data_IF_946930040311
#
_entry.id   IF_946930040311
#
_cell.length_a   1.000
_cell.length_b   1.000
_cell.length_c   1.000
_cell.angle_alpha   90.00
_cell.angle_beta   90.00
_cell.angle_gamma   90.00
#
_symmetry.space_group_name_H-M   'P 1'
#
loop_
_entity.id
_entity.type
_entity.pdbx_description
1 polymer ?
#
# COMPACT_ATOMS: atom_id res chain seq x y z
N UNK A 1 17.26 23.46 -25.76
CA UNK A 1 18.38 22.61 -26.36
C UNK A 1 18.25 21.35 -26.44
N UNK A 2 17.89 20.65 -27.23
CA UNK A 2 17.77 18.57 -26.92
C UNK A 2 19.13 18.39 -27.14
N UNK A 3 19.39 17.45 -26.52
CA UNK A 3 20.85 16.46 -26.55
C UNK A 3 20.58 15.35 -27.12
N UNK A 4 21.08 15.29 -28.67
CA UNK A 4 21.48 14.44 -29.14
C UNK A 4 22.24 13.12 -28.72
N UNK A 5 21.32 12.15 -28.69
CA UNK A 5 22.13 11.27 -27.89
C UNK A 5 22.57 10.20 -29.49
N UNK A 6 23.89 10.37 -29.40
CA UNK A 6 24.75 9.35 -30.44
C UNK A 6 25.10 8.33 -29.71
N UNK A 7 24.80 7.08 -29.95
CA UNK A 7 24.77 5.59 -29.76
C UNK A 7 26.35 5.90 -30.22
N UNK A 8 27.16 5.29 -29.17
CA UNK A 8 28.82 5.03 -29.58
C UNK A 8 28.83 3.27 -29.98
N UNK A 9 28.96 2.76 -31.23
CA UNK A 9 29.09 1.17 -30.93
C UNK A 9 30.32 1.40 -30.20
N UNK A 10 30.34 0.24 -29.24
CA UNK A 10 30.95 -0.69 -28.72
C UNK A 10 31.46 -1.83 -28.90
N UNK A 11 32.75 -1.74 -29.40
CA UNK A 11 33.22 -3.19 -30.42
C UNK A 11 34.05 -4.67 -29.58
N UNK A 12 32.82 -4.77 -28.57
CA UNK A 12 33.10 -5.53 -27.15
C UNK A 12 32.93 -6.93 -27.76
N UNK A 13 32.04 -6.91 -28.98
CA UNK A 13 31.77 -8.46 -29.56
C UNK A 13 33.21 -9.41 -30.35
N UNK A 14 33.79 -8.25 -30.87
CA UNK A 14 34.79 -8.38 -31.80
C UNK A 14 36.24 -8.47 -30.96
N UNK A 15 36.47 -7.35 -29.41
CA UNK A 15 37.48 -8.06 -28.54
C UNK A 15 36.96 -9.29 -28.00
N UNK A 16 35.96 -9.49 -27.83
CA UNK A 16 35.43 -10.98 -27.08
C UNK A 16 36.45 -12.14 -28.03
N UNK A 17 35.92 -11.93 -29.46
CA UNK A 17 36.33 -13.27 -30.50
C UNK A 17 37.53 -12.85 -30.78
N UNK A 18 38.62 -11.91 -30.72
CA UNK A 18 39.70 -12.07 -31.11
C UNK A 18 40.97 -12.24 -29.48
N UNK A 19 40.07 -12.31 -28.17
CA UNK A 19 40.98 -12.70 -27.38
C UNK A 19 40.31 -14.11 -26.70
N UNK A 20 40.51 -15.57 -27.11
CA UNK A 20 40.43 -16.51 -26.16
C UNK A 20 40.60 -16.69 -24.77
N UNK A 21 41.58 -15.86 -23.94
CA UNK A 21 41.24 -15.82 -23.13
C UNK A 21 40.29 -15.19 -21.96
N UNK A 22 39.99 -14.18 -23.22
CA UNK A 22 38.59 -13.51 -22.31
C UNK A 22 37.16 -14.29 -22.69
N UNK A 23 37.16 -14.83 -23.74
CA UNK A 23 35.81 -15.92 -23.39
C UNK A 23 36.22 -16.84 -23.10
N UNK A 24 37.20 -17.42 -22.14
CA UNK A 24 37.06 -18.31 -21.10
C UNK A 24 37.01 -17.88 -20.04
N UNK A 25 37.12 -16.85 -19.56
CA UNK A 25 36.78 -15.76 -18.65
C UNK A 25 35.30 -15.69 -18.14
N UNK A 26 34.34 -14.99 -19.46
CA UNK A 26 33.31 -15.37 -19.70
C UNK A 26 32.72 -16.40 -19.36
N UNK A 27 33.40 -17.30 -20.13
CA UNK A 27 32.77 -18.80 -19.66
C UNK A 27 32.62 -19.28 -18.29
N UNK A 28 33.61 -18.92 -17.78
CA UNK A 28 33.56 -19.27 -16.07
C UNK A 28 32.68 -18.46 -15.20
N UNK A 29 32.90 -17.15 -15.55
CA UNK A 29 31.57 -16.38 -15.17
C UNK A 29 29.74 -16.79 -14.95
N UNK A 30 29.89 -17.41 -16.35
CA UNK A 30 28.77 -18.09 -17.21
C UNK A 30 28.42 -19.17 -15.77
N UNK A 31 29.38 -19.96 -15.60
CA UNK A 31 29.29 -21.11 -14.93
C UNK A 31 29.23 -20.85 -13.48
N UNK A 32 29.62 -20.10 -13.11
CA UNK A 32 29.93 -19.45 -11.57
C UNK A 32 28.60 -19.53 -11.16
N UNK A 33 27.69 -20.83 -10.12
CA UNK A 33 26.84 -20.90 -9.98
C UNK A 33 25.97 -19.68 -9.08
N UNK A 34 27.26 -18.52 -8.66
CA UNK A 34 27.01 -17.66 -7.61
C UNK A 34 26.29 -16.38 -8.56
N UNK A 35 26.66 -16.00 -9.79
CA UNK A 35 26.05 -14.91 -10.68
C UNK A 35 24.73 -16.11 -11.46
N UNK A 36 25.13 -17.17 -11.84
CA UNK A 36 23.63 -17.94 -12.59
C UNK A 36 23.33 -18.74 -12.43
N UNK A 37 22.30 -18.42 -10.95
CA UNK A 37 21.20 -19.18 -10.31
C UNK A 37 20.06 -19.24 -11.27
N UNK A 38 19.46 -20.89 -11.31
CA UNK A 38 18.89 -21.13 -12.01
C UNK A 38 17.64 -20.45 -12.13
N UNK A 39 16.63 -20.33 -12.86
CA UNK A 39 15.40 -19.13 -12.80
C UNK A 39 14.63 -19.99 -11.55
N UNK A 40 13.70 -19.50 -11.31
CA UNK A 40 12.77 -20.04 -10.05
C UNK A 40 11.65 -21.01 -11.24
N UNK A 41 10.82 -22.20 -10.69
CA UNK A 41 10.50 -23.13 -11.55
C UNK A 41 8.80 -22.22 -11.68
N UNK A 42 8.71 -22.45 -12.64
CA UNK A 42 7.20 -21.86 -13.28
C UNK A 42 5.91 -21.46 -12.39
N UNK A 43 5.84 -22.95 -11.48
CA UNK A 43 4.97 -22.50 -10.53
C UNK A 43 5.24 -21.70 -9.36
N UNK A 44 6.09 -21.49 -8.80
CA UNK A 44 6.67 -20.44 -7.89
C UNK A 44 6.28 -19.49 -8.02
N UNK A 45 6.16 -18.95 -9.70
CA UNK A 45 6.08 -17.51 -9.83
C UNK A 45 4.95 -17.43 -10.15
N UNK A 46 3.70 -18.54 -10.99
CA UNK A 46 2.69 -18.45 -10.40
C UNK A 46 2.01 -18.52 -9.40
N UNK A 47 2.60 -19.11 -8.14
CA UNK A 47 2.28 -18.91 -6.75
C UNK A 47 2.50 -17.49 -6.27
N UNK A 48 3.57 -17.03 -6.98
CA UNK A 48 3.85 -15.51 -6.26
C UNK A 48 3.06 -14.31 -6.86
N UNK A 49 2.26 -14.77 -8.28
CA UNK A 49 1.38 -13.67 -8.89
C UNK A 49 0.17 -13.71 -8.10
N UNK A 50 -0.93 -14.98 -8.01
CA UNK A 50 -1.60 -15.64 -7.25
C UNK A 50 -1.29 -14.75 -5.58
N UNK A 51 -0.58 -14.99 -4.99
CA UNK A 51 0.23 -13.64 -3.68
C UNK A 51 -0.48 -13.11 -3.58
N UNK A 52 0.32 -12.21 -4.56
CA UNK A 52 0.62 -10.94 -4.94
C UNK A 52 -1.27 -10.21 -5.37
N UNK A 53 -1.86 -11.09 -6.27
CA UNK A 53 -3.14 -10.45 -6.70
C UNK A 53 -4.39 -11.23 -5.47
N UNK A 54 -3.94 -11.98 -4.62
CA UNK A 54 -4.47 -12.53 -3.42
C UNK A 54 -4.36 -10.67 -2.33
N UNK A 55 -3.39 -10.44 -2.18
CA UNK A 55 -2.92 -9.19 -1.50
C UNK A 55 -3.65 -7.88 -1.80
N UNK A 56 -3.91 -7.94 -3.19
CA UNK A 56 -4.11 -6.39 -3.98
C UNK A 56 -6.08 -7.03 -3.55
N UNK A 57 -6.04 -7.94 -3.60
CA UNK A 57 -7.79 -8.13 -3.19
C UNK A 57 -8.46 -8.17 -1.95
N UNK A 58 -7.44 -8.27 -0.92
CA UNK A 58 -7.33 -8.55 0.38
C UNK A 58 -7.61 -7.17 1.05
N UNK A 59 -6.39 -6.14 0.40
CA UNK A 59 -6.50 -4.98 0.69
C UNK A 59 -7.71 -4.52 0.20
N UNK A 60 -8.08 -4.64 -0.85
CA UNK A 60 -9.59 -4.00 -1.52
C UNK A 60 -11.08 -4.23 -0.74
N UNK A 61 -10.68 -5.71 -0.06
CA UNK A 61 -11.73 -5.36 1.24
C UNK A 61 -11.73 -5.04 2.53
N UNK A 62 -10.35 -4.63 3.31
CA UNK A 62 -10.54 -4.14 4.21
C UNK A 62 -10.90 -2.42 4.31
N UNK A 63 -11.93 -2.28 3.23
CA UNK A 63 -12.60 -0.66 3.09
C UNK A 63 -13.52 -0.71 4.57
N UNK A 64 -12.29 0.19 5.35
CA UNK A 64 -13.25 0.34 7.04
C UNK A 64 -14.61 1.06 6.01
N UNK A 65 -15.85 0.14 6.81
CA UNK A 65 -17.13 0.72 6.34
C UNK A 65 -17.69 2.06 7.67
N UNK A 66 -17.33 3.45 6.86
CA UNK A 66 -17.65 4.33 7.09
C UNK A 66 -19.17 4.62 7.89
N UNK A 67 -19.08 4.09 9.49
CA UNK A 67 -19.95 3.95 10.43
C UNK A 67 -20.76 5.66 10.26
N UNK A 68 -22.02 5.37 9.90
CA UNK A 68 -22.69 6.67 9.61
C UNK A 68 -22.71 7.15 11.32
N UNK A 69 -22.26 8.72 11.61
CA UNK A 69 -22.41 9.37 13.02
C UNK A 69 -23.92 9.22 13.49
N UNK A 70 -23.83 8.41 14.54
CA UNK A 70 -25.32 8.28 15.43
C UNK A 70 -25.21 9.16 16.23
N UNK A 71 -26.08 10.09 15.57
CA UNK A 71 -26.44 11.27 16.87
C UNK A 71 -27.12 10.69 17.76
N UNK A 72 -26.56 10.79 19.38
CA UNK A 72 -27.82 10.44 20.27
C UNK A 72 -28.39 11.69 20.72
N UNK A 73 -29.37 11.76 21.14
CA UNK A 73 -29.50 12.96 21.72
C UNK A 73 -30.00 12.43 23.18
N UNK A 74 -29.69 13.23 24.05
CA UNK A 74 -29.45 12.80 25.55
C UNK A 74 -30.99 13.58 25.79
N UNK A 75 -31.38 12.80 26.39
CA UNK A 75 -32.61 13.30 27.39
C UNK A 75 -32.18 13.34 29.03
N UNK A 76 -31.86 15.01 28.83
CA UNK A 76 -31.38 15.29 30.09
C UNK A 76 -31.88 15.68 31.37
N UNK A 77 -33.08 15.34 31.05
CA UNK A 77 -34.15 15.09 32.36
C UNK A 77 -35.01 14.04 32.80
N UNK A 78 -34.75 13.52 33.90
CA UNK A 78 -35.91 12.35 33.92
C UNK A 78 -37.08 13.22 34.20
N UNK A 79 -38.41 12.46 33.86
CA UNK A 79 -39.45 12.57 33.59
C UNK A 79 -39.30 13.47 35.50
N UNK A 80 -38.79 13.43 36.90
CA UNK A 80 -39.20 13.83 37.44
C UNK A 80 -38.70 15.42 37.93
N UNK A 81 -37.55 15.49 37.40
CA UNK A 81 -36.68 16.62 37.46
C UNK A 81 -36.41 18.00 36.14
N UNK A 82 -37.82 17.87 35.91
CA UNK A 82 -37.92 18.57 34.76
C UNK A 82 -37.69 20.39 34.58
N UNK A 83 -37.68 21.00 35.84
CA UNK A 83 -37.77 22.37 36.39
C UNK A 83 -36.66 22.78 36.33
N UNK A 84 -35.51 22.50 36.60
CA UNK A 84 -34.40 23.10 37.13
C UNK A 84 -33.51 23.80 36.13
N UNK A 85 -33.97 25.28 35.86
CA UNK A 85 -33.32 26.30 35.05
C UNK A 85 -31.75 26.31 35.13
N UNK A 86 -30.93 25.39 34.33
CA UNK A 86 -29.66 25.40 34.15
C UNK A 86 -29.04 24.14 33.33
N UNK A 87 -29.40 23.71 32.01
CA UNK A 87 -28.42 24.23 30.75
C UNK A 87 -28.91 23.80 29.50
N UNK A 88 -28.19 24.43 28.62
CA UNK A 88 -28.55 24.25 27.36
C UNK A 88 -28.65 23.14 27.08
N UNK A 89 -29.59 22.01 26.28
CA UNK A 89 -29.39 20.48 25.40
C UNK A 89 -27.95 20.29 25.01
N UNK A 90 -27.64 19.12 25.07
CA UNK A 90 -26.39 18.63 24.81
C UNK A 90 -26.58 17.71 23.97
N UNK A 91 -25.92 17.45 22.95
CA UNK A 91 -25.88 16.59 21.55
C UNK A 91 -24.48 15.81 22.20
N UNK A 92 -24.91 14.47 21.63
CA UNK A 92 -23.78 13.66 21.91
C UNK A 92 -23.66 12.99 20.40
N UNK A 93 -22.37 13.31 19.82
CA UNK A 93 -22.21 13.33 18.39
C UNK A 93 -21.28 12.10 18.83
N UNK A 94 -21.42 10.50 17.99
CA UNK A 94 -20.53 9.34 17.98
C UNK A 94 -19.92 9.72 16.33
N UNK A 95 -18.65 9.90 16.79
CA UNK A 95 -17.60 10.22 15.09
C UNK A 95 -16.95 8.77 14.68
N UNK A 96 -17.09 8.77 13.10
CA UNK A 96 -16.47 7.39 12.85
C UNK A 96 -15.64 6.90 12.96
N UNK A 97 -14.70 7.77 13.96
CA UNK A 97 -13.46 7.46 14.56
C UNK A 97 -13.82 6.55 16.54
N UNK A 98 -14.72 6.82 16.33
CA UNK A 98 -15.79 6.26 17.89
C UNK A 98 -15.42 7.32 18.88
N UNK A 99 -14.68 8.35 18.81
CA UNK A 99 -14.49 9.74 19.71
C UNK A 99 -15.90 10.02 19.68
N UNK A 100 -16.28 10.54 20.98
CA UNK A 100 -17.64 11.06 21.35
C UNK A 100 -17.13 12.16 22.03
N UNK A 101 -17.96 13.50 20.78
CA UNK A 101 -18.34 14.81 21.02
C UNK A 101 -19.30 15.23 21.35
N UNK A 102 -19.34 16.12 22.35
CA UNK A 102 -20.07 17.04 22.84
C UNK A 102 -20.35 18.38 21.97
N UNK A 103 -21.32 18.67 21.79
CA UNK A 103 -21.95 19.94 20.98
C UNK A 103 -22.82 20.62 22.29
N UNK A 104 -23.15 21.72 22.20
CA UNK A 104 -24.26 22.62 22.47
C UNK A 104 -24.99 22.73 21.77
N UNK A 105 -26.30 22.72 22.11
CA UNK A 105 -27.72 22.78 21.01
C UNK A 105 -27.78 24.32 20.79
N UNK A 106 -27.56 24.93 19.80
CA UNK A 106 -28.30 26.19 19.33
C UNK A 106 -29.83 26.29 18.78
N UNK A 107 -31.14 26.41 19.06
CA UNK A 107 -32.40 26.24 18.79
C UNK A 107 -32.30 28.07 18.05
#
# INVERSE_FOLDING_TARGET
MSAQYQALSTDDSAEIEANPQLRSQIQQLHADPRFNRPAPSLWKRIALLLLVAFLFWAAFQVQPKRSQPKIIHAERYSKDYKYRPAASPVITERLKDGVVRLRGAYF
#
